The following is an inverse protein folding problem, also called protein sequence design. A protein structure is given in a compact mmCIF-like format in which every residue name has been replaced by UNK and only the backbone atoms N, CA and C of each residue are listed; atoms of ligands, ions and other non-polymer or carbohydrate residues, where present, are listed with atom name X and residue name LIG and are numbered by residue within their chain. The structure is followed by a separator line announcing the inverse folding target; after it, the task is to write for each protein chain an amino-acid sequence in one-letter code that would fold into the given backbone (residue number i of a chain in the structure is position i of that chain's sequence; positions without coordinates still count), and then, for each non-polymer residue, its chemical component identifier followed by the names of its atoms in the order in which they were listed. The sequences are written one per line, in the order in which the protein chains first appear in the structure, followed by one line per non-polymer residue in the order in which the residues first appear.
data_IF_949519023888
#
_entry.id   IF_949519023888
#
_cell.length_a   1.000
_cell.length_b   1.000
_cell.length_c   1.000
_cell.angle_alpha   90.00
_cell.angle_beta   90.00
_cell.angle_gamma   90.00
#
_symmetry.space_group_name_H-M   'P 1'
#
loop_
_entity.id
_entity.type
_entity.pdbx_description
1 polymer ?
#
# COMPACT_ATOMS: atom_id res chain seq x y z
N UNK A 1 -23.83 -12.51 33.68
CA UNK A 1 -23.94 -11.03 33.90
C UNK A 1 -24.21 -10.16 32.41
N UNK A 2 -24.58 -9.71 31.96
CA UNK A 2 -24.79 -9.01 30.68
C UNK A 2 -23.61 -7.69 31.03
N UNK A 3 -22.49 -7.61 29.82
CA UNK A 3 -22.09 -6.58 29.60
C UNK A 3 -23.25 -5.66 29.23
N UNK A 4 -23.08 -4.29 29.18
CA UNK A 4 -24.33 -3.38 29.05
C UNK A 4 -23.24 -2.17 27.43
N UNK A 5 -23.62 -2.12 26.64
CA UNK A 5 -22.86 -1.43 25.28
C UNK A 5 -23.28 -0.24 25.63
N UNK A 6 -22.36 0.03 25.47
CA UNK A 6 -21.95 1.89 26.14
C UNK A 6 -22.16 2.45 24.15
N UNK A 7 -23.42 3.09 23.98
CA UNK A 7 -23.60 4.04 22.80
C UNK A 7 -22.31 4.85 22.89
N UNK A 8 -22.00 5.04 21.95
CA UNK A 8 -20.65 6.30 21.73
C UNK A 8 -21.88 7.23 20.53
N UNK A 9 -21.79 8.45 21.07
CA UNK A 9 -22.75 9.70 20.18
C UNK A 9 -21.76 10.21 19.84
N UNK A 10 -22.32 11.13 18.51
CA UNK A 10 -21.60 12.08 17.63
C UNK A 10 -20.61 13.02 18.52
N UNK A 11 -19.17 12.66 18.51
CA UNK A 11 -18.45 13.62 18.35
C UNK A 11 -18.60 15.37 17.51
N UNK A 12 -19.48 16.36 18.02
CA UNK A 12 -19.30 17.57 17.29
C UNK A 12 -18.57 17.88 17.25
N UNK A 13 -17.22 18.08 16.56
CA UNK A 13 -16.37 18.53 16.40
C UNK A 13 -17.03 20.26 15.82
N UNK A 14 -16.95 21.11 16.85
CA UNK A 14 -17.00 22.54 16.84
C UNK A 14 -15.33 24.00 16.23
N UNK A 15 -15.47 23.66 15.34
CA UNK A 15 -13.99 24.16 15.04
C UNK A 15 -14.48 25.74 15.29
N UNK A 16 -13.80 26.54 16.57
CA UNK A 16 -14.19 27.94 16.84
C UNK A 16 -13.18 28.77 15.91
N UNK A 17 -13.56 29.58 14.67
CA UNK A 17 -13.03 30.59 14.25
C UNK A 17 -12.82 31.47 15.14
N UNK A 18 -11.71 31.84 16.29
CA UNK A 18 -12.10 33.15 16.82
C UNK A 18 -11.64 34.37 15.69
N UNK A 19 -12.50 35.24 15.30
CA UNK A 19 -12.12 37.09 14.67
C UNK A 19 -12.37 37.47 15.64
N UNK A 20 -11.26 37.71 15.73
CA UNK A 20 -10.43 39.00 16.99
C UNK A 20 -11.05 40.16 16.18
N UNK A 21 -11.99 40.72 16.48
CA UNK A 21 -12.31 42.24 16.34
C UNK A 21 -12.10 42.88 17.75
N UNK A 22 -11.31 43.53 17.63
CA UNK A 22 -10.90 45.12 18.22
C UNK A 22 -11.88 45.45 19.13
N UNK A 23 -12.10 44.94 20.57
CA UNK A 23 -13.46 45.24 21.25
C UNK A 23 -12.88 46.98 22.26
N UNK A 24 -13.21 47.98 21.90
CA UNK A 24 -13.32 49.12 23.05
C UNK A 24 -14.82 49.09 23.34
N UNK A 25 -14.68 49.17 24.36
CA UNK A 25 -16.09 49.60 25.41
C UNK A 25 -16.25 51.03 25.28
N UNK A 26 -17.16 51.55 24.68
CA UNK A 26 -17.84 52.70 24.70
C UNK A 26 -18.78 53.31 23.95
N UNK A 27 -20.19 53.09 24.10
CA UNK A 27 -21.29 53.37 23.74
C UNK A 27 -22.44 52.72 23.64
N UNK A 28 -23.06 52.61 24.09
CA UNK A 28 -24.59 51.56 23.93
C UNK A 28 -25.12 52.37 22.64
N UNK A 29 -25.05 51.64 21.54
CA UNK A 29 -26.24 51.45 20.63
C UNK A 29 -27.10 51.10 20.34
N UNK A 30 -28.55 51.04 20.45
CA UNK A 30 -29.14 50.64 19.99
C UNK A 30 -29.62 49.37 18.67
N UNK A 31 -30.82 48.34 19.18
CA UNK A 31 -30.69 47.27 18.39
C UNK A 31 -30.15 47.31 16.93
N UNK A 32 -29.95 46.60 16.28
CA UNK A 32 -29.74 47.00 14.96
C UNK A 32 -31.30 46.71 14.25
N UNK A 33 -31.02 47.42 13.26
CA UNK A 33 -32.46 47.77 12.49
C UNK A 33 -32.61 46.46 11.74
N UNK A 34 -34.19 46.26 11.18
CA UNK A 34 -34.79 45.17 10.80
C UNK A 34 -33.83 44.81 9.35
N UNK A 35 -33.35 46.37 8.34
CA UNK A 35 -32.72 45.56 7.52
C UNK A 35 -31.34 45.17 7.95
N UNK A 36 -30.42 45.34 8.69
CA UNK A 36 -29.63 44.93 9.04
C UNK A 36 -29.24 43.46 9.64
N UNK A 37 -30.56 42.57 10.24
CA UNK A 37 -30.48 41.74 10.42
C UNK A 37 -30.70 40.62 9.29
N UNK A 38 -32.00 41.42 8.31
CA UNK A 38 -32.24 40.36 6.76
C UNK A 38 -30.79 40.33 6.00
N UNK A 39 -29.93 41.26 6.19
CA UNK A 39 -28.51 41.24 5.50
C UNK A 39 -27.41 40.32 6.49
N UNK A 40 -27.49 40.11 7.74
CA UNK A 40 -26.82 39.25 8.80
C UNK A 40 -27.26 37.76 8.41
N UNK A 41 -28.72 37.30 8.32
CA UNK A 41 -29.20 36.17 8.48
C UNK A 41 -28.97 35.87 6.71
N UNK A 42 -29.10 36.96 5.87
CA UNK A 42 -28.82 36.29 3.91
C UNK A 42 -27.29 35.61 3.76
N UNK A 43 -26.46 36.40 4.56
CA UNK A 43 -25.22 36.15 4.56
C UNK A 43 -24.81 34.69 5.45
N UNK A 44 -25.34 34.13 6.68
CA UNK A 44 -25.26 33.19 7.44
C UNK A 44 -25.94 31.96 6.39
N UNK A 45 -26.79 32.59 5.67
CA UNK A 45 -27.38 31.48 4.43
C UNK A 45 -26.63 30.53 3.57
N UNK A 46 -25.85 32.11 2.80
CA UNK A 46 -24.84 31.96 1.95
C UNK A 46 -23.89 31.12 2.12
N UNK A 47 -23.18 31.29 3.27
CA UNK A 47 -22.25 31.13 3.95
C UNK A 47 -22.40 29.48 4.21
N UNK A 48 -23.40 29.01 4.97
CA UNK A 48 -24.28 27.54 5.21
C UNK A 48 -24.33 26.88 4.05
N UNK A 49 -24.96 27.24 2.73
CA UNK A 49 -25.05 26.64 1.40
C UNK A 49 -23.58 26.52 0.96
N UNK A 50 -22.82 27.20 1.15
CA UNK A 50 -21.14 27.23 0.65
C UNK A 50 -20.72 25.97 1.83
N UNK A 51 -20.91 25.94 2.75
CA UNK A 51 -20.22 24.65 3.38
C UNK A 51 -20.66 23.90 3.45
N UNK A 52 -21.82 23.77 2.88
CA UNK A 52 -22.21 22.25 2.68
C UNK A 52 -22.15 21.70 1.13
N UNK A 53 -21.99 22.41 0.43
CA UNK A 53 -21.55 22.12 -1.30
C UNK A 53 -20.34 21.48 -0.80
N UNK A 54 -19.27 22.18 -0.02
CA UNK A 54 -17.93 21.85 0.23
C UNK A 54 -17.85 20.55 0.95
N UNK A 55 -19.14 20.47 1.46
CA UNK A 55 -19.00 18.94 1.94
C UNK A 55 -19.20 17.87 1.20
N UNK A 56 -20.25 18.06 0.69
CA UNK A 56 -20.57 16.95 -0.69
C UNK A 56 -19.52 16.86 -1.42
N UNK A 57 -19.04 18.03 -2.34
CA UNK A 57 -17.55 17.75 -2.91
C UNK A 57 -17.00 16.72 -2.37
N UNK A 58 -16.39 17.40 -0.55
CA UNK A 58 -15.63 16.27 -0.10
C UNK A 58 -15.87 14.64 -0.21
N UNK A 59 -17.32 14.69 -0.01
CA UNK A 59 -17.25 13.53 0.22
C UNK A 59 -17.05 12.92 -0.88
N UNK A 60 -17.91 12.94 -2.35
CA UNK A 60 -17.85 12.44 -3.48
C UNK A 60 -16.29 12.06 -3.57
N UNK A 61 -15.23 12.92 -3.69
CA UNK A 61 -14.33 13.04 -3.89
C UNK A 61 -13.48 11.48 -2.60
N UNK A 62 -14.06 11.50 -1.43
CA UNK A 62 -13.80 10.59 -1.07
C UNK A 62 -14.41 8.85 -1.63
N UNK A 63 -15.38 9.36 -1.77
CA UNK A 63 -15.63 7.94 -2.63
C UNK A 63 -15.31 7.71 -4.03
N UNK A 64 -15.13 7.87 -4.86
CA UNK A 64 -14.07 8.21 -5.77
C UNK A 64 -12.62 7.50 -5.95
N UNK A 65 -12.29 7.96 -4.87
CA UNK A 65 -11.12 7.15 -4.71
C UNK A 65 -11.42 6.10 -4.49
N UNK A 66 -11.83 5.65 -3.52
CA UNK A 66 -12.29 4.07 -3.33
C UNK A 66 -13.00 2.98 -4.62
N UNK A 67 -13.80 3.83 -5.19
CA UNK A 67 -13.86 3.60 -6.44
C UNK A 67 -12.62 3.10 -7.96
N UNK A 68 -12.40 4.24 -7.55
CA UNK A 68 -11.01 4.43 -8.47
C UNK A 68 -10.24 3.19 -7.94
N UNK A 69 -9.61 3.05 -6.96
CA UNK A 69 -8.84 1.48 -6.32
C UNK A 69 -9.73 0.50 -6.55
N UNK A 70 -10.71 0.18 -6.34
CA UNK A 70 -11.37 -0.76 -7.20
C UNK A 70 -11.65 -1.34 -8.52
N UNK A 71 -11.64 -0.35 -9.13
CA UNK A 71 -11.70 -0.01 -10.94
C UNK A 71 -10.06 -0.80 -11.20
N UNK A 72 -9.25 -0.15 -10.76
CA UNK A 72 -7.86 -0.50 -10.91
C UNK A 72 -7.46 -1.82 -10.79
N UNK A 73 -7.92 -2.06 -9.84
CA UNK A 73 -7.96 -3.60 -8.78
C UNK A 73 -8.37 -4.57 -10.00
N UNK A 74 -9.77 -4.26 -10.62
CA UNK A 74 -10.72 -5.45 -11.25
C UNK A 74 -10.45 -5.44 -12.88
N UNK A 75 -9.30 -4.25 -13.22
CA UNK A 75 -8.82 -4.09 -14.23
C UNK A 75 -7.47 -5.00 -14.46
N UNK A 76 -6.70 -4.66 -13.58
CA UNK A 76 -5.50 -5.61 -13.08
C UNK A 76 -5.49 -7.11 -13.52
N UNK A 77 -6.52 -7.32 -12.52
CA UNK A 77 -6.31 -8.99 -12.02
C UNK A 77 -7.66 -9.71 -13.48
N UNK A 78 -8.20 -9.05 -14.11
CA UNK A 78 -8.62 -9.42 -15.64
C UNK A 78 -7.73 -10.24 -16.51
N UNK A 79 -6.24 -8.57 -16.66
CA UNK A 79 -5.26 -8.89 -17.42
C UNK A 79 -4.02 -9.92 -17.01
N UNK A 80 -4.09 -10.31 -15.62
CA UNK A 80 -2.95 -10.76 -15.19
C UNK A 80 -3.42 -12.00 -14.07
N UNK A 81 -4.32 -12.55 -14.15
CA UNK A 81 -5.14 -13.89 -13.43
C UNK A 81 -3.93 -14.76 -14.10
N UNK A 82 -3.57 -15.21 -15.12
CA UNK A 82 -2.80 -16.39 -15.75
C UNK A 82 -1.84 -16.17 -14.81
N UNK A 83 -0.61 -15.07 -15.27
CA UNK A 83 -0.02 -14.96 -14.22
C UNK A 83 0.34 -15.19 -12.73
N UNK A 84 -1.04 -14.67 -11.93
CA UNK A 84 -1.18 -14.78 -10.90
C UNK A 84 -0.72 -16.02 -10.57
N UNK A 85 -1.51 -17.11 -11.45
CA UNK A 85 -1.88 -18.65 -11.16
C UNK A 85 -0.40 -19.18 -11.58
N UNK A 86 0.35 -19.12 -12.33
CA UNK A 86 1.82 -19.07 -12.70
C UNK A 86 2.93 -18.94 -11.55
N UNK A 87 2.73 -17.71 -11.01
CA UNK A 87 3.76 -17.19 -9.65
C UNK A 87 3.06 -17.94 -8.45
N UNK A 88 1.93 -18.19 -8.69
CA UNK A 88 1.90 -18.73 -7.25
C UNK A 88 2.24 -20.33 -7.20
N UNK A 89 2.17 -20.59 -8.44
CA UNK A 89 2.20 -22.27 -8.73
C UNK A 89 4.19 -22.63 -8.60
N UNK A 90 4.78 -21.10 -8.84
CA UNK A 90 6.29 -21.10 -8.97
C UNK A 90 6.37 -20.54 -7.44
N UNK A 91 5.77 -20.50 -6.59
CA UNK A 91 5.76 -20.34 -4.95
C UNK A 91 5.35 -21.42 -4.33
N UNK A 92 5.19 -22.31 -4.75
CA UNK A 92 4.20 -23.18 -4.32
C UNK A 92 5.47 -24.32 -4.90
N UNK A 93 6.29 -24.46 -5.78
CA UNK A 93 7.20 -25.48 -6.05
C UNK A 93 8.51 -25.17 -4.97
N UNK A 94 8.87 -23.52 -4.85
CA UNK A 94 10.14 -22.95 -4.09
C UNK A 94 9.85 -23.31 -2.97
N UNK A 95 8.75 -23.68 -1.96
CA UNK A 95 8.42 -23.92 -0.57
C UNK A 95 8.49 -25.39 -0.48
N UNK A 96 8.12 -26.50 -1.51
CA UNK A 96 8.48 -27.95 -1.74
C UNK A 96 9.60 -28.17 -2.03
N UNK A 97 10.51 -27.31 -2.32
CA UNK A 97 11.85 -27.33 -2.57
C UNK A 97 12.87 -27.29 -1.38
N UNK A 98 12.16 -26.78 -0.35
CA UNK A 98 13.17 -26.16 1.02
C UNK A 98 13.64 -24.40 0.55
N UNK A 99 13.04 -23.94 -0.68
CA UNK A 99 13.51 -22.79 -1.47
C UNK A 99 12.84 -21.62 -0.24
N UNK A 100 13.06 -20.15 -0.73
CA UNK A 100 12.46 -19.36 -0.02
C UNK A 100 11.98 -18.43 -1.18
N UNK A 101 11.11 -17.28 -0.54
CA UNK A 101 11.15 -16.05 -1.38
C UNK A 101 11.56 -14.60 -0.54
N UNK A 102 12.23 -13.86 -1.55
CA UNK A 102 13.39 -13.02 -1.18
C UNK A 102 12.01 -11.63 -1.34
N UNK A 103 11.90 -10.82 -0.18
CA UNK A 103 11.10 -10.00 -0.74
C UNK A 103 11.43 -8.38 -0.73
N UNK A 104 11.38 -7.39 -1.44
CA UNK A 104 12.51 -6.06 -1.35
C UNK A 104 11.52 -5.07 -2.24
N UNK A 105 11.82 -3.74 -1.42
CA UNK A 105 11.31 -2.43 -2.15
C UNK A 105 11.65 -1.57 -1.53
N UNK A 106 11.35 -0.05 -1.57
CA UNK A 106 11.43 1.33 -0.93
C UNK A 106 9.94 1.62 -0.35
N UNK A 107 10.19 2.19 1.12
CA UNK A 107 8.87 2.89 1.20
C UNK A 107 8.09 2.10 1.83
N UNK A 108 6.63 2.48 0.88
CA UNK A 108 5.22 1.55 1.53
C UNK A 108 5.47 -0.23 0.53
N UNK A 109 6.63 0.13 -0.49
CA UNK A 109 6.64 -0.85 -0.94
C UNK A 109 7.85 -1.94 -0.08
N UNK A 110 8.69 -1.38 0.56
CA UNK A 110 9.21 -2.24 1.74
C UNK A 110 7.98 -2.47 2.63
N UNK A 111 7.10 -1.91 3.35
CA UNK A 111 6.21 -2.23 4.14
C UNK A 111 5.32 -3.55 3.69
N UNK A 112 5.33 -3.56 2.39
CA UNK A 112 3.73 -4.77 1.64
C UNK A 112 5.06 -5.90 1.81
N UNK A 113 6.13 -6.01 1.26
CA UNK A 113 7.26 -6.89 1.49
C UNK A 113 7.68 -7.50 2.67
N UNK A 114 7.25 -6.17 3.94
CA UNK A 114 7.08 -7.23 5.34
C UNK A 114 5.97 -7.86 5.54
N UNK A 115 5.17 -7.10 4.80
CA UNK A 115 3.71 -7.75 4.89
C UNK A 115 3.21 -9.13 4.69
N UNK A 116 3.79 -9.19 3.19
CA UNK A 116 3.40 -10.30 2.82
C UNK A 116 4.49 -11.64 3.45
N UNK A 117 5.92 -11.19 3.82
CA UNK A 117 6.43 -12.09 3.91
C UNK A 117 6.01 -12.96 5.70
N UNK A 118 5.59 -11.83 6.36
CA UNK A 118 4.90 -12.10 7.68
C UNK A 118 3.80 -13.31 7.03
N UNK A 119 2.99 -12.79 6.12
CA UNK A 119 1.85 -13.37 6.42
C UNK A 119 2.17 -15.37 5.71
N UNK A 120 3.72 -15.37 4.74
CA UNK A 120 4.42 -16.51 4.75
C UNK A 120 4.89 -17.27 5.81
N UNK A 121 5.15 -16.51 6.65
CA UNK A 121 6.38 -16.90 8.01
C UNK A 121 5.70 -17.26 8.89
N UNK A 122 4.30 -16.25 9.42
CA UNK A 122 3.23 -16.68 10.34
C UNK A 122 2.35 -17.43 9.96
N UNK A 123 1.31 -17.14 9.50
CA UNK A 123 0.19 -17.77 9.09
C UNK A 123 -0.82 -16.44 8.14
N UNK A 124 -1.53 -16.86 7.25
CA UNK A 124 -2.46 -15.80 6.46
C UNK A 124 -3.96 -16.39 6.98
N UNK A 125 -4.71 -17.77 6.65
CA UNK A 125 -6.00 -18.23 6.95
C UNK A 125 -5.75 -19.13 7.69
N UNK A 126 -4.71 -20.23 7.47
CA UNK A 126 -4.67 -21.49 7.90
C UNK A 126 -3.57 -22.06 8.99
N UNK A 127 -4.03 -22.51 10.11
CA UNK A 127 -3.03 -22.77 11.44
C UNK A 127 -2.07 -23.39 10.54
N UNK A 128 -0.96 -23.85 10.39
CA UNK A 128 0.80 -24.47 9.39
C UNK A 128 1.38 -24.04 9.81
N UNK A 129 2.60 -25.16 9.20
CA UNK A 129 4.03 -25.00 8.90
C UNK A 129 4.09 -23.46 8.63
N UNK A 130 5.60 -22.86 9.16
CA UNK A 130 5.75 -22.08 8.43
C UNK A 130 6.64 -21.63 7.24
N UNK A 131 6.21 -21.16 6.28
CA UNK A 131 6.63 -21.25 4.79
C UNK A 131 8.23 -19.99 4.62
N UNK A 132 9.28 -20.52 4.03
CA UNK A 132 10.17 -19.72 4.36
C UNK A 132 10.43 -18.55 3.64
N UNK A 133 9.98 -17.18 4.14
CA UNK A 133 9.67 -16.10 3.54
C UNK A 133 10.85 -14.82 3.91
N UNK A 134 11.04 -13.55 3.44
CA UNK A 134 12.27 -12.73 3.88
C UNK A 134 12.33 -11.68 3.19
N UNK A 135 11.86 -10.65 4.34
CA UNK A 135 11.66 -9.24 3.72
C UNK A 135 12.89 -8.11 4.10
N UNK A 136 13.55 -8.06 2.63
CA UNK A 136 14.98 -7.35 2.39
C UNK A 136 15.29 -6.20 3.37
N UNK A 137 14.13 -5.43 4.13
CA UNK A 137 13.76 -4.11 3.98
C UNK A 137 13.86 -4.06 5.63
N UNK A 138 14.06 -5.42 6.71
CA UNK A 138 13.44 -4.79 8.05
C UNK A 138 14.55 -4.82 8.95
N UNK A 139 15.94 -5.43 8.38
CA UNK A 139 17.67 -5.23 9.13
C UNK A 139 17.59 -3.83 9.08
N UNK A 140 17.25 -2.76 10.17
CA UNK A 140 18.20 -1.62 10.22
C UNK A 140 19.30 -1.43 9.91
N UNK A 141 20.43 -2.50 11.12
CA UNK A 141 21.25 -2.08 10.77
C UNK A 141 21.87 -2.69 9.64
N UNK A 142 21.68 -3.97 9.04
CA UNK A 142 22.17 -4.17 7.69
C UNK A 142 21.90 -3.07 6.51
N UNK A 143 20.77 -2.41 6.86
CA UNK A 143 21.07 -1.46 5.60
C UNK A 143 21.33 -0.25 5.53
N UNK A 144 21.45 0.01 6.70
CA UNK A 144 22.62 1.56 7.59
C UNK A 144 23.38 1.68 7.21
N UNK A 145 24.36 0.01 7.43
CA UNK A 145 25.93 -0.30 7.17
C UNK A 145 26.01 -0.54 6.12
N UNK A 146 25.12 -1.19 4.89
CA UNK A 146 25.33 -1.21 3.71
C UNK A 146 25.67 0.38 3.05
N UNK A 147 24.48 1.25 3.55
CA UNK A 147 24.50 2.32 3.18
C UNK A 147 25.17 3.74 3.37
N UNK A 148 26.32 3.16 4.39
CA UNK A 148 27.27 4.02 5.05
C UNK A 148 28.58 3.46 4.33
N UNK A 149 28.72 2.23 4.22
CA UNK A 149 29.89 1.93 4.02
C UNK A 149 30.34 1.45 1.98
N UNK A 150 29.05 1.55 1.37
CA UNK A 150 29.09 1.14 0.03
C UNK A 150 28.51 2.63 -0.48
N UNK A 151 27.35 1.90 -0.95
CA UNK A 151 25.95 3.14 -1.42
C UNK A 151 24.50 2.23 -1.03
N UNK A 152 23.75 3.43 -1.02
CA UNK A 152 22.24 3.29 -0.72
C UNK A 152 21.72 1.93 -2.10
N UNK A 153 22.21 1.95 -3.03
CA UNK A 153 21.79 1.38 -4.55
C UNK A 153 22.22 -0.01 -4.00
N UNK A 154 22.82 -0.54 -3.33
CA UNK A 154 23.45 -1.71 -3.01
C UNK A 154 22.92 -2.02 -1.22
N UNK A 155 22.03 -1.53 -0.87
CA UNK A 155 21.17 -2.42 -0.18
C UNK A 155 20.25 -3.72 0.34
N UNK A 156 19.84 -3.96 -1.11
CA UNK A 156 19.34 -5.41 -1.16
C UNK A 156 20.01 -6.06 -2.25
N UNK A 157 21.00 -5.64 -3.22
CA UNK A 157 21.65 -6.16 -3.82
C UNK A 157 22.95 -7.35 -3.04
N UNK A 158 23.49 -6.69 -2.17
CA UNK A 158 24.08 -7.58 -1.56
C UNK A 158 23.68 -8.26 -0.35
N UNK A 159 22.29 -8.40 0.12
CA UNK A 159 21.72 -8.90 0.79
C UNK A 159 20.70 -10.59 -0.07
N UNK A 160 20.57 -9.69 -1.55
CA UNK A 160 20.48 -10.97 -2.61
C UNK A 160 21.57 -11.87 -2.28
N UNK A 161 23.08 -11.59 -2.62
CA UNK A 161 24.04 -11.85 -2.81
C UNK A 161 24.61 -12.65 -1.56
N UNK A 162 24.21 -12.41 -0.26
CA UNK A 162 24.43 -13.10 1.08
C UNK A 162 23.30 -14.38 1.06
N UNK A 163 22.17 -14.07 0.95
CA UNK A 163 20.88 -15.03 0.98
C UNK A 163 20.46 -15.61 -0.04
N UNK A 164 20.70 -15.28 -1.06
CA UNK A 164 19.71 -16.05 -2.30
C UNK A 164 20.67 -17.36 -2.94
N UNK A 165 19.49 -18.43 -3.12
CA UNK A 165 20.29 -19.46 -3.43
C UNK A 165 19.66 -19.63 -5.08
N UNK A 166 19.92 -20.47 -5.70
CA UNK A 166 19.58 -20.98 -6.95
C UNK A 166 17.86 -21.75 -6.33
N UNK A 167 17.75 -21.16 -7.65
CA UNK A 167 15.86 -21.70 -7.41
C UNK A 167 14.88 -20.83 -6.01
N UNK A 168 15.74 -19.73 -5.33
CA UNK A 168 14.74 -18.91 -5.00
C UNK A 168 14.04 -17.72 -5.72
N UNK A 169 13.36 -17.22 -4.84
CA UNK A 169 12.18 -16.12 -5.55
C UNK A 169 12.75 -15.05 -5.03
N UNK A 170 12.70 -13.73 -5.61
CA UNK A 170 13.08 -12.42 -5.47
C UNK A 170 11.95 -11.69 -6.08
N UNK A 171 11.09 -10.99 -5.14
CA UNK A 171 9.53 -10.56 -5.48
C UNK A 171 10.59 -8.72 -5.43
N UNK A 172 10.61 -8.19 -6.42
CA UNK A 172 10.84 -6.50 -6.46
C UNK A 172 9.87 -5.67 -6.54
N UNK A 173 9.57 -4.99 -6.06
CA UNK A 173 8.62 -4.29 -5.41
C UNK A 173 8.99 -2.56 -5.74
N UNK A 174 8.03 -2.49 -6.72
CA UNK A 174 8.65 -0.74 -7.22
C UNK A 174 7.92 0.31 -8.25
N UNK A 175 7.20 0.92 -7.52
CA UNK A 175 5.55 1.87 -8.41
C UNK A 175 6.08 2.75 -9.56
N UNK A 176 7.55 2.89 -9.67
CA UNK A 176 7.67 3.49 -10.56
C UNK A 176 8.79 2.52 -12.28
N UNK A 177 9.06 1.52 -11.12
CA UNK A 177 10.16 0.35 -11.65
C UNK A 177 11.30 1.41 -12.03
N UNK A 178 11.71 1.96 -11.21
CA UNK A 178 13.10 2.64 -11.88
C UNK A 178 14.07 2.93 -10.72
N UNK A 179 13.84 2.49 -9.46
CA UNK A 179 14.26 2.27 -8.00
C UNK A 179 15.89 1.42 -8.58
N UNK A 180 17.06 2.21 -8.35
CA UNK A 180 17.98 1.50 -9.11
C UNK A 180 18.38 0.28 -8.19
N UNK A 181 18.63 1.05 -6.28
CA UNK A 181 18.76 -0.51 -5.88
C UNK A 181 18.16 -1.44 -5.81
N UNK A 182 16.60 -1.11 -6.19
CA UNK A 182 15.20 -2.32 -6.54
C UNK A 182 15.65 -3.56 -7.92
N UNK A 183 16.45 -2.03 -8.57
CA UNK A 183 17.43 -2.71 -10.09
C UNK A 183 18.51 -3.67 -9.84
N UNK A 184 19.43 -3.52 -9.28
CA UNK A 184 20.37 -3.75 -9.42
C UNK A 184 20.71 -5.17 -8.08
N UNK A 185 19.44 -5.53 -7.46
CA UNK A 185 19.00 -6.41 -6.76
C UNK A 185 18.21 -7.57 -7.45
N UNK A 186 17.44 -7.40 -8.70
CA UNK A 186 17.71 -7.94 -9.52
C UNK A 186 18.11 -8.74 -10.83
N UNK A 187 19.17 -8.03 -10.80
CA UNK A 187 20.30 -8.26 -11.43
C UNK A 187 21.30 -9.30 -10.98
N UNK A 188 21.26 -9.18 -9.67
CA UNK A 188 22.57 -9.85 -8.41
C UNK A 188 21.50 -11.34 -8.06
N UNK A 189 20.17 -11.53 -8.57
CA UNK A 189 19.54 -12.48 -8.36
C UNK A 189 19.23 -13.11 -9.34
N UNK A 190 19.42 -12.80 -10.69
CA UNK A 190 19.47 -13.54 -11.68
C UNK A 190 21.16 -13.97 -12.10
N UNK A 191 22.00 -13.58 -11.59
CA UNK A 191 23.38 -13.69 -11.74
C UNK A 191 23.37 -14.86 -10.73
N UNK A 192 22.84 -14.79 -9.62
CA UNK A 192 22.40 -16.30 -8.52
C UNK A 192 21.73 -16.88 -9.27
N UNK A 193 20.60 -17.08 -10.19
CA UNK A 193 19.69 -18.39 -10.45
C UNK A 193 18.51 -18.00 -10.12
N UNK A 194 17.95 -17.16 -8.99
CA UNK A 194 16.84 -17.12 -8.34
C UNK A 194 15.96 -16.54 -9.86
N UNK A 195 14.79 -16.87 -9.43
CA UNK A 195 13.39 -16.83 -10.61
C UNK A 195 13.18 -15.22 -9.77
N UNK A 196 12.70 -14.21 -10.87
CA UNK A 196 11.98 -12.63 -10.65
C UNK A 196 10.87 -12.75 -11.27
N UNK A 197 10.25 -12.04 -10.17
CA UNK A 197 9.36 -11.43 -10.52
C UNK A 197 9.06 -10.11 -9.55
N UNK A 198 8.58 -8.70 -10.46
CA UNK A 198 8.00 -7.50 -10.21
C UNK A 198 6.84 -7.41 -9.92
N UNK A 199 6.60 -6.18 -9.02
CA UNK A 199 5.11 -5.64 -9.12
C UNK A 199 5.50 -4.23 -8.86
N UNK A 200 4.89 -3.89 -10.07
CA UNK A 200 5.02 -2.56 -11.06
C UNK A 200 4.15 -1.30 -11.27
N UNK A 201 4.27 -0.17 -11.55
CA UNK A 201 2.96 0.42 -12.26
C UNK A 201 2.91 0.57 -13.38
N UNK A 202 1.69 1.11 -14.64
CA UNK A 202 1.97 1.17 -15.59
C UNK A 202 2.89 1.07 -16.73
N UNK A 203 3.93 1.50 -16.67
CA UNK A 203 4.98 0.93 -17.87
C UNK A 203 5.96 0.19 -17.49
N UNK A 204 6.06 -0.48 -15.96
CA UNK A 204 6.83 -1.65 -15.58
C UNK A 204 8.62 -0.95 -15.30
N UNK A 205 8.38 0.01 -16.13
CA UNK A 205 9.67 0.94 -15.85
C UNK A 205 10.95 -0.15 -16.56
N UNK A 206 12.50 0.23 -15.95
CA UNK A 206 13.63 -1.04 -16.84
C UNK A 206 13.51 -2.43 -15.76
N UNK A 207 12.33 -2.00 -14.73
CA UNK A 207 12.69 -3.43 -13.80
C UNK A 207 11.45 -4.32 -14.49
N UNK A 208 10.45 -3.89 -15.12
CA UNK A 208 9.27 -4.75 -16.22
C UNK A 208 10.09 -5.08 -16.61
N UNK A 209 11.46 -4.97 -17.58
CA UNK A 209 12.17 -5.66 -18.58
C UNK A 209 12.96 -6.49 -18.26
N UNK A 210 13.71 -6.66 -17.06
CA UNK A 210 14.65 -7.24 -16.35
C UNK A 210 14.50 -8.61 -16.01
N UNK A 211 12.68 -8.85 -15.52
CA UNK A 211 12.43 -10.01 -14.71
C UNK A 211 11.66 -11.01 -15.81
N UNK A 212 11.26 -12.36 -15.30
CA UNK A 212 10.64 -13.03 -15.65
C UNK A 212 9.12 -13.36 -15.91
N UNK A 213 8.76 -12.77 -14.28
CA UNK A 213 7.18 -12.23 -14.57
C UNK A 213 7.03 -11.02 -13.89
N UNK A 214 6.03 -9.72 -14.72
CA UNK A 214 6.17 -8.45 -14.47
C UNK A 214 4.60 -8.23 -14.46
N UNK A 215 4.02 -7.87 -13.23
CA UNK A 215 2.66 -7.84 -12.60
C UNK A 215 2.70 -5.86 -12.89
N UNK A 216 2.30 -5.54 -14.22
CA UNK A 216 1.80 -4.23 -14.66
C UNK A 216 0.55 -3.35 -13.96
N UNK A 217 0.73 -2.34 -12.72
CA UNK A 217 -0.48 -2.24 -12.24
C UNK A 217 -1.54 -0.81 -13.19
N UNK A 218 -2.17 -1.21 -13.67
CA UNK A 218 -2.73 -0.06 -14.79
C UNK A 218 -3.16 1.14 -14.06
N UNK A 219 -2.17 1.51 -13.55
CA UNK A 219 -2.03 3.02 -12.98
C UNK A 219 -0.94 3.76 -12.84
N UNK A 220 -0.56 5.32 -12.89
CA UNK A 220 0.60 6.05 -12.74
C UNK A 220 0.23 6.79 -11.54
N UNK A 221 -0.68 6.32 -10.51
CA UNK A 221 -1.32 6.87 -9.35
C UNK A 221 -0.63 6.04 -8.23
N UNK A 222 0.82 6.60 -7.36
CA UNK A 222 1.43 5.40 -6.79
C UNK A 222 0.50 4.80 -5.61
N UNK A 223 -0.61 5.27 -4.86
CA UNK A 223 -1.28 5.03 -3.74
C UNK A 223 -2.62 3.82 -4.45
N UNK A 224 -2.82 4.13 -5.44
CA UNK A 224 -3.85 3.00 -6.69
C UNK A 224 -2.65 1.50 -6.83
N UNK A 225 -1.77 2.17 -7.14
CA UNK A 225 -0.61 1.00 -7.54
C UNK A 225 -0.29 0.51 -6.37
N UNK A 226 -0.04 0.77 -5.14
CA UNK A 226 -0.03 0.33 -4.06
C UNK A 226 -0.90 -0.62 -3.47
N UNK A 227 -1.92 -0.51 -3.52
CA UNK A 227 -3.16 -0.61 -3.20
C UNK A 227 -3.68 -1.87 -3.82
N UNK A 228 -2.76 -2.46 -4.99
CA UNK A 228 -3.13 -3.42 -5.92
C UNK A 228 -2.14 -4.47 -5.20
N UNK A 229 -0.93 -3.79 -5.05
CA UNK A 229 0.10 -4.54 -4.96
C UNK A 229 0.49 -5.19 -3.64
N UNK A 230 -0.64 -4.53 -2.66
CA UNK A 230 -1.10 -5.54 -1.24
C UNK A 230 -2.15 -6.38 -2.01
N UNK A 231 -3.53 -6.35 -2.64
CA UNK A 231 -4.26 -7.05 -2.86
C UNK A 231 -3.37 -8.22 -3.56
N UNK A 232 -2.60 -8.13 -4.48
CA UNK A 232 -2.00 -9.15 -5.45
C UNK A 232 -1.64 -9.91 -4.02
N UNK A 233 -0.47 -9.63 -3.25
CA UNK A 233 0.04 -10.35 -2.17
C UNK A 233 -0.61 -11.22 -1.08
N UNK A 234 -1.85 -10.92 -1.28
CA UNK A 234 -2.68 -11.31 -0.37
C UNK A 234 -3.58 -12.94 -0.96
N UNK A 235 -3.59 -12.53 -2.56
CA UNK A 235 -4.32 -13.41 -3.38
C UNK A 235 -2.94 -14.71 -3.54
N UNK A 236 -2.17 -14.27 -3.42
CA UNK A 236 -1.08 -14.87 -3.81
C UNK A 236 -0.88 -15.99 -2.64
N UNK A 237 -0.74 -15.09 -1.57
CA UNK A 237 -1.13 -15.97 -0.13
C UNK A 237 -1.92 -16.88 -0.14
N UNK A 238 -3.18 -16.77 -0.09
CA UNK A 238 -4.21 -17.41 -0.10
C UNK A 238 -4.08 -18.61 -0.83
N UNK A 239 -4.02 -18.18 -2.26
CA UNK A 239 -3.36 -19.31 -3.52
C UNK A 239 -2.52 -20.57 -2.95
N UNK A 240 -1.51 -19.91 -2.29
CA UNK A 240 0.04 -21.00 -1.80
C UNK A 240 -0.71 -21.55 -0.60
N UNK A 241 -1.38 -21.36 0.36
CA UNK A 241 -1.74 -21.62 1.23
C UNK A 241 -2.40 -23.09 1.23
N UNK A 242 -3.69 -22.36 -0.14
CA UNK A 242 -5.03 -23.65 0.13
C UNK A 242 -4.71 -24.25 -0.51
N UNK A 243 -3.11 -24.50 -1.66
CA UNK A 243 -2.79 -25.57 -2.62
C UNK A 243 -1.92 -26.47 -2.14
N UNK A 244 -0.63 -25.93 -0.57
CA UNK A 244 -0.19 -26.65 0.16
C UNK A 244 -0.83 -27.28 1.33
N UNK A 245 -1.87 -26.37 1.73
CA UNK A 245 -2.65 -27.30 3.16
C UNK A 245 -3.86 -27.19 3.08
N UNK A 246 -4.64 -27.15 2.00
CA UNK A 246 -6.17 -27.42 1.50
C UNK A 246 -6.11 -28.87 1.55
N UNK A 247 -7.61 -29.06 2.02
CA UNK A 247 -8.08 -30.16 1.69
C UNK A 247 -8.06 -30.99 0.00
N UNK A 248 -7.38 -31.76 0.26
CA UNK A 248 -7.40 -32.21 -1.33
C UNK A 248 -8.33 -32.65 -2.36
N UNK A 249 -9.03 -32.11 -2.50
CA UNK A 249 -10.48 -32.21 -3.32
C UNK A 249 -10.60 -33.45 -4.59
#
# INVERSE_FOLDING_TARGET
MPMRSALVGPIVLTIGVTISSGYQPGKANGLPSEGNRKSAARKDRKLHGTLLELRVMEREAIIGAFETSADVKCTFIRTHAEMVIEVGQLFIRTFREGRKVLLFGNGGSATDASHIAAEFVGRYKRDREPLPAMALATDMAVLTCIANDYDYTDIFSRQILAHGRKNDVAVAISTSGNSLNVIRAVEAARERGLFTVAWTGATGGKLGDLVEYAFRVPSTVTARIQECHITLGHVLCEFVEERLFGEQI
#
